data_IF_154287916587
#
_entry.id   IF_154287916587
#
_cell.length_a   1.000
_cell.length_b   1.000
_cell.length_c   1.000
_cell.angle_alpha   90.00
_cell.angle_beta   90.00
_cell.angle_gamma   90.00
#
_symmetry.space_group_name_H-M   'P 1'
#
loop_
_entity.id
_entity.type
_entity.pdbx_description
1 polymer ?
#
# COMPACT_ATOMS: atom_id res chain seq x y z
N UNK A 1 10.58 -9.22 -13.04
CA UNK A 1 11.43 -8.16 -12.29
C UNK A 1 12.82 -8.15 -11.61
N UNK A 2 12.76 -9.11 -10.09
CA UNK A 2 13.61 -9.43 -9.52
C UNK A 2 15.17 -9.87 -10.19
N UNK A 3 14.91 -10.79 -11.03
CA UNK A 3 15.88 -11.70 -12.05
C UNK A 3 16.86 -9.88 -12.81
N UNK A 4 15.67 -9.53 -13.46
CA UNK A 4 16.24 -8.66 -14.29
C UNK A 4 17.11 -7.40 -13.41
N UNK A 5 16.51 -6.85 -11.78
CA UNK A 5 17.49 -6.18 -11.45
C UNK A 5 18.71 -6.61 -10.61
N UNK A 6 18.91 -8.44 -10.47
CA UNK A 6 19.98 -8.92 -9.74
C UNK A 6 20.97 -8.82 -10.85
N UNK A 7 20.41 -9.26 -12.35
CA UNK A 7 21.99 -9.65 -13.57
C UNK A 7 22.13 -7.92 -13.87
N UNK A 8 21.67 -6.39 -13.62
CA UNK A 8 22.09 -5.55 -13.67
C UNK A 8 22.84 -5.24 -12.85
N UNK A 9 22.68 -5.65 -11.90
CA UNK A 9 23.36 -5.83 -10.19
C UNK A 9 24.63 -6.36 -10.39
N UNK A 10 24.99 -7.57 -10.95
CA UNK A 10 25.78 -8.01 -11.35
C UNK A 10 27.15 -7.87 -12.51
N UNK A 11 26.02 -6.96 -13.64
CA UNK A 11 27.16 -6.35 -14.15
C UNK A 11 27.57 -5.24 -13.30
N UNK A 12 26.85 -3.93 -12.89
CA UNK A 12 27.58 -3.19 -12.37
C UNK A 12 28.15 -3.26 -11.21
N UNK A 13 28.40 -3.98 -10.57
CA UNK A 13 28.90 -4.93 -9.38
C UNK A 13 29.19 -3.60 -8.78
N UNK A 14 28.24 -2.93 -7.97
CA UNK A 14 28.26 -2.00 -6.76
C UNK A 14 29.54 -2.13 -5.52
N UNK A 15 29.67 -1.20 -5.49
CA UNK A 15 30.92 -1.42 -4.30
C UNK A 15 29.98 -1.91 -2.75
N UNK A 16 30.34 -3.18 -2.74
CA UNK A 16 29.45 -4.18 -1.23
C UNK A 16 29.55 -3.43 -0.60
N UNK A 17 30.68 -2.80 0.09
CA UNK A 17 31.02 -2.41 1.16
C UNK A 17 30.43 -0.85 1.75
N UNK A 18 30.04 0.08 0.23
CA UNK A 18 29.68 1.02 0.73
C UNK A 18 27.86 0.41 0.38
N UNK A 19 27.20 -0.42 0.35
CA UNK A 19 25.93 -0.80 -0.14
C UNK A 19 25.49 -1.57 1.48
N UNK A 20 26.48 -2.06 2.13
CA UNK A 20 26.17 -2.73 3.20
C UNK A 20 26.09 -1.50 4.85
N UNK A 21 27.32 -0.30 4.24
CA UNK A 21 27.31 0.35 5.30
C UNK A 21 26.31 1.63 5.16
N UNK A 22 25.65 1.92 3.60
CA UNK A 22 24.12 2.65 3.72
C UNK A 22 22.91 1.52 4.44
N UNK A 23 22.75 0.17 4.48
CA UNK A 23 22.39 -0.35 4.64
C UNK A 23 21.98 -0.72 6.47
N UNK A 24 22.84 -0.14 7.08
CA UNK A 24 23.25 -0.60 8.54
C UNK A 24 23.13 0.91 9.25
N UNK A 25 24.19 2.06 8.62
CA UNK A 25 24.38 2.82 9.06
C UNK A 25 23.20 4.22 8.16
N UNK A 26 22.30 4.48 9.03
CA UNK A 26 21.59 5.89 8.43
C UNK A 26 21.66 7.12 8.41
N UNK A 27 22.77 7.42 7.33
CA UNK A 27 23.28 8.82 6.87
C UNK A 27 22.36 9.67 5.66
N UNK A 28 21.85 10.92 6.78
CA UNK A 28 21.16 11.35 5.82
C UNK A 28 22.08 13.16 5.41
N UNK A 29 22.42 13.12 4.09
CA UNK A 29 23.14 13.98 3.64
C UNK A 29 22.79 14.70 2.62
N UNK A 30 23.26 15.91 2.41
CA UNK A 30 22.60 16.93 1.13
C UNK A 30 21.33 17.44 1.34
N UNK A 31 20.96 18.37 0.82
CA UNK A 31 19.78 19.03 -0.04
C UNK A 31 18.61 17.90 -0.44
N UNK A 32 17.93 17.70 0.14
CA UNK A 32 16.61 16.73 -0.83
C UNK A 32 16.44 15.41 0.11
N UNK A 33 17.54 14.43 0.61
CA UNK A 33 18.20 13.43 0.84
C UNK A 33 16.84 13.14 2.33
N UNK A 34 16.41 14.23 3.12
CA UNK A 34 14.98 13.89 4.11
C UNK A 34 13.85 13.98 3.33
N UNK A 35 13.35 14.37 2.50
CA UNK A 35 12.33 14.59 1.57
C UNK A 35 12.14 13.02 0.71
N UNK A 36 13.74 12.77 0.28
CA UNK A 36 13.09 11.11 -0.26
C UNK A 36 12.79 10.27 -0.15
N UNK A 37 13.99 10.29 1.76
CA UNK A 37 13.92 8.89 2.49
C UNK A 37 11.92 8.93 2.74
N UNK A 38 11.86 10.06 3.16
CA UNK A 38 10.48 10.15 3.75
C UNK A 38 9.34 9.92 2.61
N UNK A 39 9.60 10.70 1.41
CA UNK A 39 8.96 9.88 0.01
C UNK A 39 9.15 8.42 -0.37
N UNK A 40 10.09 7.90 -0.48
CA UNK A 40 10.27 5.90 -0.27
C UNK A 40 9.43 5.67 0.65
N UNK A 41 9.59 5.42 2.12
CA UNK A 41 9.18 5.38 3.42
C UNK A 41 7.54 5.44 3.22
N UNK A 42 7.27 6.82 2.64
CA UNK A 42 5.45 6.62 2.02
C UNK A 42 5.12 5.79 1.26
N UNK A 43 6.25 5.85 0.04
CA UNK A 43 5.57 4.49 -0.82
C UNK A 43 5.26 3.32 -0.58
N UNK A 44 6.77 2.99 0.10
CA UNK A 44 6.30 1.33 0.33
C UNK A 44 5.45 0.73 1.61
N UNK A 45 4.38 1.65 2.58
CA UNK A 45 3.23 0.70 2.87
C UNK A 45 2.27 1.54 1.96
N UNK A 46 1.43 0.80 1.68
CA UNK A 46 0.54 0.73 0.75
C UNK A 46 -1.00 0.17 0.90
N UNK A 47 -2.03 1.09 1.42
CA UNK A 47 -3.26 0.58 1.98
C UNK A 47 -3.92 -0.44 1.50
N UNK A 48 -3.93 -0.72 0.34
CA UNK A 48 -4.78 -1.84 -0.60
C UNK A 48 -4.11 -2.94 -0.14
N UNK A 49 -2.53 -2.96 0.18
CA UNK A 49 -2.15 -4.40 0.59
C UNK A 49 -2.48 -4.79 1.88
N UNK A 50 -2.39 -3.99 2.38
CA UNK A 50 -2.99 -3.86 3.94
C UNK A 50 -4.30 -5.49 4.27
N UNK A 51 -5.61 -4.33 2.95
CA UNK A 51 -6.77 -5.15 2.96
C UNK A 51 -6.47 -6.55 2.24
N UNK A 52 -5.89 -6.47 1.34
CA UNK A 52 -5.60 -7.63 0.34
C UNK A 52 -4.86 -8.94 1.25
N UNK A 53 -3.78 -8.02 2.13
CA UNK A 53 -3.31 -9.40 2.97
C UNK A 53 -4.24 -10.30 3.54
N UNK A 54 -4.99 -9.06 4.60
CA UNK A 54 -6.22 -9.69 5.04
C UNK A 54 -6.94 -10.72 4.66
N UNK A 55 -7.69 -10.21 3.58
CA UNK A 55 -8.34 -11.00 2.79
C UNK A 55 -7.89 -12.66 2.22
N UNK A 56 -6.70 -12.34 2.07
CA UNK A 56 -6.38 -13.84 1.05
C UNK A 56 -6.03 -14.32 2.05
N UNK A 57 -5.61 -14.13 4.17
CA UNK A 57 -5.52 -14.89 4.30
C UNK A 57 -6.76 -15.98 5.07
N UNK A 58 -8.30 -15.07 4.29
CA UNK A 58 -9.49 -15.99 4.43
C UNK A 58 -9.89 -16.50 3.24
N UNK A 59 -8.87 -16.80 2.32
CA UNK A 59 -9.43 -17.63 0.75
C UNK A 59 -8.93 -19.63 1.07
N UNK A 60 -7.90 -19.32 2.54
CA UNK A 60 -7.10 -20.77 2.81
C UNK A 60 -8.41 -21.25 4.02
N UNK A 61 -8.56 -22.09 3.90
CA UNK A 61 -8.83 -23.55 4.92
C UNK A 61 -7.94 -23.21 6.22
N UNK A 62 -8.94 -22.63 7.32
CA UNK A 62 -8.03 -22.82 8.36
C UNK A 62 -7.98 -23.64 9.93
N UNK A 63 -7.68 -24.01 9.90
CA UNK A 63 -8.74 -25.17 11.27
C UNK A 63 -9.07 -24.30 11.88
N UNK A 64 -10.15 -24.06 12.80
CA UNK A 64 -11.07 -23.65 14.04
C UNK A 64 -10.41 -23.68 15.78
N UNK A 65 -9.39 -24.73 15.33
CA UNK A 65 -8.39 -24.81 16.95
C UNK A 65 -7.87 -23.70 16.87
N UNK A 66 -7.21 -23.71 17.89
CA UNK A 66 -6.71 -22.51 19.12
C UNK A 66 -5.26 -22.89 19.03
N UNK A 67 -4.45 -24.24 18.49
CA UNK A 67 -3.36 -25.10 17.74
C UNK A 67 -3.35 -24.32 16.16
N UNK A 68 -4.37 -25.17 15.63
CA UNK A 68 -4.39 -24.59 14.12
C UNK A 68 -4.84 -22.61 13.72
N UNK A 69 -5.10 -22.15 14.21
CA UNK A 69 -4.72 -20.51 14.08
C UNK A 69 -3.51 -20.24 14.40
N UNK A 70 -2.62 -20.71 15.64
CA UNK A 70 -1.15 -20.22 15.74
C UNK A 70 -0.44 -20.94 14.36
N UNK A 71 -0.52 -22.49 13.96
CA UNK A 71 0.24 -22.62 13.10
C UNK A 71 0.24 -21.74 11.40
N UNK A 72 -1.01 -21.74 11.59
CA UNK A 72 -1.49 -20.48 10.14
C UNK A 72 -1.01 -19.53 10.03
N UNK A 73 -1.34 -18.99 11.80
CA UNK A 73 -0.22 -17.59 11.78
C UNK A 73 1.23 -17.20 11.93
N UNK A 74 1.37 -18.17 11.94
CA UNK A 74 3.20 -18.66 11.96
C UNK A 74 3.36 -19.10 10.26
N UNK A 75 3.18 -19.25 9.79
CA UNK A 75 2.99 -20.14 8.22
C UNK A 75 3.06 -18.70 7.33
N UNK A 76 1.64 -17.78 7.81
CA UNK A 76 1.63 -16.57 7.04
C UNK A 76 2.68 -15.47 7.15
N UNK A 77 3.27 -15.44 8.47
CA UNK A 77 4.12 -14.65 8.99
C UNK A 77 5.44 -15.33 7.90
N UNK A 78 5.68 -16.09 7.73
CA UNK A 78 6.96 -16.47 7.39
C UNK A 78 6.47 -16.50 5.79
N UNK A 79 5.38 -16.72 5.17
CA UNK A 79 5.51 -16.17 3.46
C UNK A 79 5.13 -14.80 3.09
N UNK A 80 5.11 -13.84 4.21
CA UNK A 80 4.85 -12.75 4.01
C UNK A 80 6.03 -12.07 3.98
N UNK A 81 6.95 -12.52 5.22
CA UNK A 81 8.70 -12.52 5.86
C UNK A 81 9.22 -12.90 4.40
N UNK A 82 9.44 -13.99 3.58
CA UNK A 82 10.14 -14.20 2.39
C UNK A 82 9.56 -13.22 1.17
N UNK A 83 8.39 -12.73 1.04
CA UNK A 83 7.78 -12.14 0.26
C UNK A 83 8.20 -10.29 0.25
N UNK A 84 8.13 -9.96 1.46
CA UNK A 84 8.85 -8.81 1.81
C UNK A 84 10.41 -8.75 1.40
N UNK A 85 10.84 -9.35 2.42
CA UNK A 85 12.33 -10.18 2.37
C UNK A 85 12.80 -9.82 0.62
N UNK A 86 12.35 -10.60 -0.32
CA UNK A 86 12.78 -10.09 -1.80
C UNK A 86 12.33 -8.64 -2.20
N UNK A 87 10.95 -8.38 -1.80
CA UNK A 87 10.71 -6.63 -2.39
C UNK A 87 12.16 -6.32 -1.77
N UNK A 88 12.47 -6.57 -0.58
CA UNK A 88 14.02 -5.62 0.20
C UNK A 88 14.44 -5.68 -0.89
N UNK A 89 15.11 -7.02 -0.97
CA UNK A 89 16.22 -7.15 -1.47
C UNK A 89 16.16 -6.80 -3.19
N UNK A 90 15.23 -6.60 -3.97
CA UNK A 90 14.74 -5.92 -5.00
C UNK A 90 15.12 -4.23 -4.95
N UNK A 91 14.30 -3.60 -3.67
CA UNK A 91 14.85 -2.19 -3.54
C UNK A 91 16.02 -2.26 -3.37
N UNK A 92 16.98 -2.53 -2.85
CA UNK A 92 18.30 -2.81 -2.63
C UNK A 92 19.30 -2.41 -3.82
N UNK A 93 18.71 -3.61 -4.82
CA UNK A 93 19.14 -3.71 -6.16
C UNK A 93 18.81 -2.53 -7.13
N UNK A 94 18.15 -1.62 -7.01
CA UNK A 94 17.46 -0.50 -7.84
C UNK A 94 18.04 0.48 -7.47
N UNK A 95 18.06 1.02 -6.24
CA UNK A 95 18.73 2.37 -5.32
C UNK A 95 19.99 1.94 -5.56
N UNK A 96 21.06 0.61 -5.47
CA UNK A 96 22.21 0.48 -5.46
C UNK A 96 22.77 0.62 -6.96
N UNK A 97 21.65 -0.07 -7.64
CA UNK A 97 22.18 0.23 -9.50
C UNK A 97 22.31 1.71 -9.85
N UNK A 98 20.91 2.65 -9.64
CA UNK A 98 20.83 4.39 -9.50
C UNK A 98 21.65 4.58 -8.96
N UNK A 99 22.31 4.71 -8.23
CA UNK A 99 23.44 5.20 -7.47
C UNK A 99 24.70 5.08 -8.04
N UNK A 100 24.88 3.89 -8.34
CA UNK A 100 26.52 3.42 -9.07
C UNK A 100 26.08 3.82 -10.28
N UNK A 101 25.33 4.30 -10.96
CA UNK A 101 25.21 4.22 -12.19
C UNK A 101 25.85 6.47 -12.52
N UNK A 102 24.67 6.57 -11.34
CA UNK A 102 24.84 8.16 -11.36
C UNK A 102 25.92 8.55 -10.59
N UNK A 103 26.87 7.93 -10.03
CA UNK A 103 28.03 8.55 -9.49
C UNK A 103 29.52 7.42 -10.32
N UNK A 104 29.11 7.83 -11.92
CA UNK A 104 30.07 7.20 -13.08
C UNK A 104 30.97 8.38 -13.06
N UNK A 105 32.41 8.35 -13.03
CA UNK A 105 32.72 9.60 -13.80
C UNK A 105 32.72 10.12 -15.26
N UNK A 106 32.14 9.10 -16.19
CA UNK A 106 32.43 9.09 -17.60
C UNK A 106 30.68 9.74 -17.85
N UNK A 107 30.09 10.09 -17.24
CA UNK A 107 28.93 10.57 -17.33
C UNK A 107 28.69 12.13 -18.64
N UNK A 108 28.23 12.72 -19.53
CA UNK A 108 27.60 13.56 -20.19
C UNK A 108 27.27 14.27 -18.99
N UNK A 109 27.70 15.95 -19.08
CA UNK A 109 26.97 17.38 -18.30
C UNK A 109 25.33 17.12 -17.96
N UNK A 110 24.92 16.75 -19.35
CA UNK A 110 22.77 16.50 -19.41
C UNK A 110 22.91 15.54 -18.53
N UNK A 111 23.49 13.85 -18.92
CA UNK A 111 22.87 12.72 -17.94
C UNK A 111 23.49 12.96 -16.55
N UNK A 112 24.10 13.17 -15.91
CA UNK A 112 24.57 14.30 -14.55
C UNK A 112 23.27 15.02 -13.97
N UNK A 113 22.67 15.73 -14.87
CA UNK A 113 21.48 16.58 -14.35
C UNK A 113 19.95 15.61 -14.84
N UNK A 114 20.11 14.58 -15.22
CA UNK A 114 18.91 13.80 -15.09
C UNK A 114 18.96 12.88 -13.47
N UNK A 115 20.19 13.11 -12.95
CA UNK A 115 20.22 12.21 -11.73
C UNK A 115 19.77 12.80 -10.37
N UNK A 116 19.39 14.25 -10.81
CA UNK A 116 19.08 14.92 -9.79
C UNK A 116 17.17 15.11 -9.42
N UNK A 117 16.48 14.35 -10.38
CA UNK A 117 15.18 13.95 -11.63
C UNK A 117 15.25 12.79 -11.53
N UNK A 118 15.16 11.57 -11.05
CA UNK A 118 15.16 10.19 -11.66
C UNK A 118 13.76 9.93 -12.34
N UNK A 119 13.61 10.37 -14.09
CA UNK A 119 12.13 9.56 -14.42
C UNK A 119 12.11 8.74 -14.53
N UNK A 120 11.08 7.56 -14.90
CA UNK A 120 11.10 6.42 -15.53
C UNK A 120 12.14 6.64 -17.02
N UNK A 121 11.70 7.45 -18.00
CA UNK A 121 12.26 7.24 -19.47
C UNK A 121 13.90 7.62 -18.64
N UNK A 122 14.49 8.98 -17.95
CA UNK A 122 15.45 9.28 -18.11
C UNK A 122 16.61 8.10 -17.41
N UNK A 123 15.77 6.85 -16.26
CA UNK A 123 16.46 5.57 -15.97
C UNK A 123 16.85 4.65 -16.91
N UNK A 124 15.87 4.59 -18.17
CA UNK A 124 16.08 3.73 -19.06
C UNK A 124 17.27 4.30 -20.07
N UNK A 125 17.41 5.52 -20.38
CA UNK A 125 18.64 6.17 -20.89
C UNK A 125 19.95 6.16 -20.37
N UNK A 126 20.01 6.75 -19.03
CA UNK A 126 20.84 5.76 -18.28
C UNK A 126 21.28 4.60 -18.27
N UNK A 127 20.74 3.46 -17.61
CA UNK A 127 20.98 2.00 -17.85
C UNK A 127 21.67 1.91 -19.39
N UNK A 128 20.63 2.27 -20.35
CA UNK A 128 21.15 2.21 -22.23
C UNK A 128 22.90 2.54 -21.90
N UNK A 129 23.17 3.87 -21.63
CA UNK A 129 24.21 4.45 -21.76
C UNK A 129 25.64 3.58 -20.96
N UNK A 130 25.21 3.43 -19.50
CA UNK A 130 25.82 2.81 -18.86
C UNK A 130 26.37 1.35 -19.21
N UNK A 131 25.50 0.64 -19.14
CA UNK A 131 25.52 -0.69 -19.28
C UNK A 131 24.99 -1.92 -20.89
N UNK A 132 24.72 -0.72 -21.78
CA UNK A 132 24.41 -1.13 -23.64
C UNK A 132 23.23 -1.04 -23.35
N UNK A 133 22.50 -1.15 -24.92
CA UNK A 133 21.15 -1.64 -25.34
C UNK A 133 20.37 -2.70 -24.78
N UNK A 134 20.69 -3.69 -24.05
CA UNK A 134 20.26 -5.00 -23.53
C UNK A 134 19.52 -4.43 -22.38
N UNK A 135 20.10 -3.96 -21.22
CA UNK A 135 19.82 -3.60 -20.42
C UNK A 135 19.36 -2.33 -19.88
N UNK A 136 18.63 -1.58 -21.32
CA UNK A 136 17.40 -1.03 -21.40
C UNK A 136 16.43 -1.61 -21.95
N UNK A 137 16.27 -2.33 -22.50
CA UNK A 137 15.36 -3.55 -22.83
C UNK A 137 14.79 -4.08 -21.60
N UNK A 138 15.87 -5.00 -20.75
CA UNK A 138 15.86 -5.85 -19.55
C UNK A 138 14.96 -4.73 -18.60
N UNK A 139 14.86 -3.89 -18.22
CA UNK A 139 14.55 -2.70 -17.27
C UNK A 139 13.25 -2.41 -18.03
N UNK A 140 13.00 -2.10 -19.37
CA UNK A 140 11.69 -2.25 -20.10
C UNK A 140 10.52 -3.41 -19.68
N UNK A 141 10.91 -4.69 -19.86
CA UNK A 141 10.00 -5.79 -19.44
C UNK A 141 10.03 -5.93 -17.89
N UNK A 142 11.34 -5.26 -17.39
CA UNK A 142 11.04 -5.32 -15.51
C UNK A 142 9.79 -4.73 -15.34
N UNK A 143 9.94 -3.72 -15.69
CA UNK A 143 8.24 -2.73 -15.69
C UNK A 143 7.57 -2.92 -16.02
N UNK A 144 7.06 -3.38 -17.44
CA UNK A 144 6.14 -4.61 -17.60
C UNK A 144 5.73 -5.42 -16.79
N UNK A 145 6.42 -6.06 -16.40
CA UNK A 145 6.16 -7.39 -15.44
C UNK A 145 5.61 -6.84 -14.08
N UNK A 146 6.00 -5.72 -13.41
CA UNK A 146 5.64 -4.94 -12.82
C UNK A 146 3.84 -4.22 -12.82
N UNK A 147 3.81 -3.77 -14.23
CA UNK A 147 2.39 -3.14 -14.46
C UNK A 147 1.37 -4.44 -14.33
N UNK A 148 2.12 -5.68 -15.00
CA UNK A 148 1.09 -6.47 -14.53
C UNK A 148 0.86 -7.27 -13.21
N UNK A 149 1.64 -7.17 -12.11
CA UNK A 149 1.41 -7.51 -10.97
C UNK A 149 0.56 -6.42 -10.41
N UNK A 150 0.88 -5.33 -10.47
CA UNK A 150 0.12 -4.61 -9.77
C UNK A 150 -1.44 -4.69 -10.70
N UNK A 151 -1.56 -4.77 -11.09
CA UNK A 151 -2.92 -5.26 -12.08
C UNK A 151 -3.66 -5.96 -11.15
N UNK A 152 -3.16 -7.22 -11.02
CA UNK A 152 -3.36 -8.69 -10.72
C UNK A 152 -3.99 -8.09 -9.40
N UNK A 153 -2.87 -7.32 -8.01
CA UNK A 153 -3.14 -7.12 -6.43
C UNK A 153 -4.15 -5.99 -6.94
N UNK A 154 -4.42 -4.86 -7.56
CA UNK A 154 -5.49 -3.97 -7.49
C UNK A 154 -6.33 -4.89 -8.02
N UNK A 155 -7.01 -5.41 -9.24
CA UNK A 155 -8.24 -6.28 -8.91
C UNK A 155 -9.18 -6.77 -7.91
N UNK A 156 -7.88 -7.33 -7.14
CA UNK A 156 -8.79 -8.26 -5.74
C UNK A 156 -8.30 -7.49 -4.95
N UNK A 157 -7.45 -6.30 -4.53
CA UNK A 157 -7.48 -5.58 -3.22
C UNK A 157 -9.18 -4.37 -3.46
N UNK A 158 -9.23 -4.37 -5.12
CA UNK A 158 -10.75 -3.27 -5.41
C UNK A 158 -11.75 -4.80 -5.04
N UNK A 159 -11.68 -5.73 -5.32
CA UNK A 159 -13.10 -6.61 -4.95
C UNK A 159 -13.22 -6.42 -3.35
N UNK A 160 -12.33 -6.94 -2.85
CA UNK A 160 -12.55 -7.09 -1.72
C UNK A 160 -13.01 -5.62 -0.86
N UNK A 161 -12.61 -4.92 -1.58
CA UNK A 161 -13.16 -2.85 -0.70
C UNK A 161 -14.27 -2.52 -1.19
N UNK A 162 -14.74 -3.18 -2.27
CA UNK A 162 -16.02 -2.67 -2.91
C UNK A 162 -17.27 -3.69 -2.17
N UNK A 163 -16.55 -5.12 -2.25
CA UNK A 163 -17.74 -6.06 -1.31
C UNK A 163 -17.76 -6.01 -0.29
N UNK A 164 -16.59 -5.24 1.08
CA UNK A 164 -17.04 -5.23 2.06
C UNK A 164 -17.33 -4.04 2.55
N UNK A 165 -17.29 -2.56 1.86
CA UNK A 165 -17.53 -1.33 1.96
C UNK A 165 -18.66 -1.00 1.72
N UNK A 166 -18.77 -1.47 -0.11
CA UNK A 166 -20.32 -0.73 -0.72
C UNK A 166 -21.14 -1.97 -0.88
N UNK A 167 -20.76 -3.05 -0.28
CA UNK A 167 -21.19 -4.39 -0.43
C UNK A 167 -22.13 -4.44 -2.14
N UNK A 168 -21.33 -3.84 -2.91
CA UNK A 168 -21.49 -3.57 -4.65
C UNK A 168 -21.03 -5.14 -4.87
N UNK A 169 -21.86 -6.37 -5.51
CA UNK A 169 -21.38 -7.50 -5.94
C UNK A 169 -21.43 -7.24 -7.44
N UNK A 170 -20.80 -7.07 -8.33
CA UNK A 170 -19.75 -7.39 -9.62
C UNK A 170 -19.09 -8.00 -10.25
N UNK A 171 -19.31 -8.80 -11.55
CA UNK A 171 -18.69 -9.50 -12.37
C UNK A 171 -17.02 -9.03 -12.38
N UNK A 172 -16.93 -10.65 -12.29
CA UNK A 172 -15.09 -10.19 -12.12
C UNK A 172 -14.21 -9.49 -13.09
N UNK A 173 -14.86 -9.79 -14.78
CA UNK A 173 -14.57 -9.18 -15.69
C UNK A 173 -14.63 -7.72 -15.62
N UNK A 174 -15.91 -7.52 -16.15
CA UNK A 174 -16.73 -5.91 -15.49
C UNK A 174 -15.99 -5.29 -14.79
N UNK A 175 -15.95 -5.18 -13.64
CA UNK A 175 -14.83 -5.10 -12.36
C UNK A 175 -13.40 -5.16 -12.87
N UNK A 176 -12.88 -5.95 -13.28
CA UNK A 176 -11.28 -5.74 -14.11
C UNK A 176 -11.61 -4.63 -14.95
N UNK A 177 -12.15 -4.35 -16.38
CA UNK A 177 -12.54 -3.29 -17.15
C UNK A 177 -13.10 -2.18 -16.99
N UNK A 178 -13.64 -1.98 -15.40
CA UNK A 178 -13.83 -0.95 -14.96
C UNK A 178 -13.20 -0.09 -14.28
N UNK A 179 -11.66 -0.89 -13.70
CA UNK A 179 -11.44 -0.19 -12.63
C UNK A 179 -9.75 0.12 -13.24
N UNK A 180 -9.54 -0.94 -14.58
CA UNK A 180 -8.23 -0.44 -15.74
C UNK A 180 -8.75 0.70 -16.53
N UNK A 181 -9.98 0.67 -17.19
CA UNK A 181 -10.49 2.05 -18.04
C UNK A 181 -10.21 3.32 -16.99
N UNK A 182 -10.90 3.16 -15.70
CA UNK A 182 -10.67 4.87 -14.75
C UNK A 182 -9.31 4.56 -14.92
N UNK A 183 -8.26 3.94 -14.80
CA UNK A 183 -6.79 4.14 -14.96
C UNK A 183 -5.93 4.08 -15.99
N UNK A 184 -6.06 3.85 -17.18
CA UNK A 184 -5.33 3.80 -18.06
C UNK A 184 -5.85 5.12 -19.28
N UNK A 185 -7.27 5.15 -19.05
CA UNK A 185 -7.40 6.05 -19.93
C UNK A 185 -6.93 7.67 -19.36
N UNK A 186 -7.48 7.76 -18.38
CA UNK A 186 -6.53 9.26 -17.60
C UNK A 186 -5.21 9.23 -17.42
N UNK A 187 -4.39 8.25 -17.20
CA UNK A 187 -3.25 8.31 -17.40
C UNK A 187 -2.76 7.89 -19.06
N UNK A 188 -3.20 7.45 -19.92
CA UNK A 188 -2.82 7.32 -21.43
C UNK A 188 -3.11 9.16 -22.00
N UNK A 189 -4.16 9.56 -21.51
CA UNK A 189 -4.40 11.05 -22.15
C UNK A 189 -3.22 11.86 -21.66
N UNK A 190 -2.79 12.02 -20.09
CA UNK A 190 -1.84 13.08 -20.07
C UNK A 190 -1.00 12.43 -20.35
N UNK A 191 0.09 11.24 -20.80
CA UNK A 191 0.98 10.88 -20.73
C UNK A 191 1.35 11.49 -22.49
N UNK A 192 -0.02 11.23 -23.76
CA UNK A 192 0.06 11.71 -24.82
C UNK A 192 0.05 13.35 -25.15
N UNK A 193 -0.29 14.08 -24.22
CA UNK A 193 -0.16 15.34 -24.22
C UNK A 193 0.74 15.80 -23.12
N UNK A 194 1.70 15.27 -22.16
CA UNK A 194 2.54 15.43 -21.36
C UNK A 194 3.66 15.13 -21.74
N UNK A 195 3.91 13.97 -21.84
CA UNK A 195 4.86 13.41 -22.55
C UNK A 195 5.42 12.72 -21.28
N UNK A 196 6.70 12.28 -20.89
CA UNK A 196 7.33 11.80 -19.81
C UNK A 196 7.46 12.41 -18.91
N UNK A 197 6.91 13.85 -18.51
CA UNK A 197 7.07 14.80 -17.42
C UNK A 197 5.66 14.47 -17.14
N UNK A 198 4.50 14.65 -18.18
CA UNK A 198 2.99 14.41 -17.70
C UNK A 198 2.63 13.09 -16.89
N UNK A 199 3.83 12.08 -17.15
CA UNK A 199 3.77 10.63 -16.92
C UNK A 199 4.10 10.80 -15.48
N UNK A 200 5.46 11.67 -14.87
CA UNK A 200 6.23 11.55 -13.62
C UNK A 200 5.34 12.34 -12.37
N UNK A 201 4.52 13.29 -13.70
CA UNK A 201 3.44 14.35 -12.65
C UNK A 201 2.18 13.50 -11.61
N UNK A 202 1.83 12.14 -12.63
CA UNK A 202 0.48 11.44 -12.44
C UNK A 202 1.21 10.53 -11.07
N UNK A 203 2.07 9.54 -11.43
CA UNK A 203 3.21 9.10 -10.50
C UNK A 203 2.86 9.69 -8.98
N UNK A 204 3.85 10.94 -8.83
CA UNK A 204 4.04 11.62 -7.90
C UNK A 204 2.20 11.96 -7.21
N UNK A 205 0.97 12.57 -8.13
CA UNK A 205 -0.36 12.25 -7.61
C UNK A 205 -1.09 11.37 -7.03
N UNK A 206 -0.38 9.77 -7.94
CA UNK A 206 -0.98 8.66 -7.32
C UNK A 206 -0.38 8.38 -5.85
N UNK A 207 0.89 8.84 -6.06
CA UNK A 207 1.23 8.71 -4.70
C UNK A 207 0.82 9.58 -3.49
N UNK A 208 0.74 10.88 -3.49
CA UNK A 208 0.18 11.62 -2.76
C UNK A 208 -1.53 11.17 -2.12
N UNK A 209 -2.06 10.32 -3.10
CA UNK A 209 -3.85 9.85 -2.79
C UNK A 209 -3.34 8.64 -1.58
N UNK A 210 -2.66 7.77 -2.04
CA UNK A 210 -2.13 6.63 -1.31
C UNK A 210 -1.71 6.93 -0.10
N UNK A 211 -0.90 8.15 0.27
CA UNK A 211 -0.44 8.55 1.61
C UNK A 211 -2.21 9.73 2.31
N UNK A 212 -2.76 9.87 1.61
CA UNK A 212 -3.63 10.31 2.19
C UNK A 212 -5.20 9.28 2.62
N UNK A 213 -5.05 7.97 1.98
CA UNK A 213 -5.85 6.75 2.50
C UNK A 213 -5.27 6.07 3.57
N UNK A 214 -3.73 6.07 3.49
CA UNK A 214 -2.99 5.33 4.29
C UNK A 214 -3.20 5.27 5.72
N UNK A 215 -3.53 6.41 6.45
CA UNK A 215 -4.65 6.45 7.53
C UNK A 215 -5.27 6.17 8.01
N UNK A 216 -6.54 5.98 7.33
CA UNK A 216 -7.47 5.72 7.20
C UNK A 216 -7.65 3.71 7.14
N UNK A 217 -6.78 3.03 6.45
CA UNK A 217 -6.55 1.83 6.52
C UNK A 217 -6.23 1.38 8.01
N UNK A 218 -4.67 2.09 8.35
CA UNK A 218 -3.83 1.75 9.42
C UNK A 218 -4.10 1.99 10.60
N UNK A 219 -5.07 2.77 10.17
CA UNK A 219 -5.27 3.22 12.14
C UNK A 219 -7.06 2.13 12.06
N UNK A 220 -7.51 1.28 11.82
CA UNK A 220 -8.43 0.61 12.40
C UNK A 220 -7.75 -0.66 12.41
N UNK A 221 -6.80 -0.69 11.55
CA UNK A 221 -6.37 -2.24 11.62
C UNK A 221 -5.47 -2.17 12.90
N UNK A 222 -4.59 -1.40 13.36
CA UNK A 222 -3.93 -1.30 14.60
C UNK A 222 -4.87 -1.32 15.52
N UNK A 223 -6.68 -0.48 15.91
CA UNK A 223 -7.22 -0.76 16.76
C UNK A 223 -7.89 -2.47 16.44
N UNK A 224 -7.99 -2.85 15.35
CA UNK A 224 -8.77 -4.34 15.62
C UNK A 224 -7.90 -5.48 16.25
N UNK A 225 -6.55 -5.06 15.55
CA UNK A 225 -5.00 -5.83 16.39
C UNK A 225 -5.10 -5.64 17.59
N UNK A 226 -5.06 -4.56 18.15
CA UNK A 226 -5.15 -4.90 19.92
C UNK A 226 -5.85 -5.08 20.43
N UNK A 227 -7.30 -4.53 19.64
CA UNK A 227 -8.43 -5.15 20.81
C UNK A 227 -8.79 -6.80 21.52
N UNK A 228 -8.83 -6.78 22.54
CA UNK A 228 -9.55 -8.09 23.25
C UNK A 228 -10.48 -8.49 22.72
N UNK A 229 -11.38 -7.32 23.28
CA UNK A 229 -12.78 -7.71 22.19
C UNK A 229 -12.75 -8.18 20.83
N UNK A 230 -11.88 -8.25 20.13
CA UNK A 230 -12.40 -8.45 18.43
C UNK A 230 -11.29 -9.92 18.24
N UNK A 231 -10.12 -9.92 18.67
CA UNK A 231 -8.95 -10.75 19.16
C UNK A 231 -9.45 -12.34 19.79
N UNK A 232 -10.38 -11.70 20.68
CA UNK A 232 -10.05 -12.85 21.40
C UNK A 232 -9.32 -13.61 22.37
N UNK A 233 -9.07 -14.72 22.95
CA UNK A 233 -7.74 -16.06 23.07
C UNK A 233 -7.01 -15.58 22.04
N UNK A 234 -6.60 -15.17 20.92
CA UNK A 234 -5.28 -15.09 20.24
C UNK A 234 -4.95 -13.57 20.25
N UNK A 235 -4.88 -12.90 21.34
CA UNK A 235 -4.77 -11.63 21.01
C UNK A 235 -3.26 -11.46 21.24
N UNK A 236 -3.00 -9.94 20.51
CA UNK A 236 -1.23 -9.59 20.26
C UNK A 236 -0.49 -9.22 22.00
N UNK A 237 0.64 -9.99 22.04
CA UNK A 237 1.36 -9.49 23.15
C UNK A 237 1.33 -7.78 23.27
N UNK A 238 1.15 -7.42 24.57
CA UNK A 238 0.99 -6.05 24.81
C UNK A 238 2.28 -5.34 24.43
N UNK A 239 3.83 -5.49 24.21
CA UNK A 239 5.02 -5.40 23.32
C UNK A 239 4.68 -4.98 22.15
N UNK A 240 3.85 -6.23 21.29
CA UNK A 240 3.54 -5.94 20.10
C UNK A 240 2.87 -4.70 19.68
N UNK A 241 1.77 -4.48 20.28
CA UNK A 241 0.61 -4.34 20.30
C UNK A 241 1.06 -2.46 20.62
N UNK A 242 2.59 -2.52 21.68
CA UNK A 242 3.16 -1.27 21.66
C UNK A 242 4.02 -0.86 20.52
N UNK A 243 4.56 -1.78 19.65
CA UNK A 243 5.74 -1.51 18.80
C UNK A 243 5.08 -1.15 17.72
N UNK A 244 3.41 -1.58 17.82
CA UNK A 244 2.79 -1.55 16.37
C UNK A 244 1.95 -0.38 15.97
N UNK A 245 1.83 0.53 17.06
CA UNK A 245 1.54 1.49 17.47
C UNK A 245 2.33 2.82 17.30
N UNK A 246 3.52 2.39 17.94
CA UNK A 246 4.72 3.52 17.94
C UNK A 246 4.70 3.77 16.37
N UNK A 247 4.89 2.33 15.53
CA UNK A 247 5.61 2.48 14.10
C UNK A 247 4.09 2.73 13.10
N UNK A 248 2.90 3.08 13.87
CA UNK A 248 2.12 3.60 13.30
C UNK A 248 1.67 4.71 12.94
N UNK A 249 2.27 5.42 14.47
CA UNK A 249 2.47 6.70 14.53
C UNK A 249 2.83 7.68 13.84
N UNK A 250 4.55 7.17 13.52
CA UNK A 250 5.73 7.41 12.80
C UNK A 250 5.03 7.42 11.39
N UNK A 251 4.16 6.38 10.75
CA UNK A 251 3.93 6.10 9.45
C UNK A 251 3.09 7.07 8.93
N UNK A 252 2.15 7.32 10.36
CA UNK A 252 1.28 8.25 9.57
C UNK A 252 1.86 9.77 9.83
N UNK A 253 2.73 10.18 10.73
CA UNK A 253 3.22 11.47 10.56
C UNK A 253 3.85 11.80 9.44
N UNK A 254 4.73 10.83 9.38
CA UNK A 254 5.78 10.71 7.69
C UNK A 254 4.69 11.36 6.44
N UNK A 255 3.58 10.37 6.54
CA UNK A 255 2.46 10.71 5.21
C UNK A 255 2.04 11.99 5.30
N UNK A 256 1.65 12.16 6.59
CA UNK A 256 0.79 13.58 7.11
C UNK A 256 2.15 14.75 6.59
N UNK A 257 3.07 14.93 6.59
CA UNK A 257 4.40 15.62 6.67
C UNK A 257 4.42 15.33 5.12
N UNK A 258 4.45 14.28 4.48
CA UNK A 258 4.48 14.67 2.79
C UNK A 258 3.52 15.14 2.18
N UNK A 259 2.32 14.61 2.68
CA UNK A 259 1.55 15.10 1.98
C UNK A 259 1.31 16.63 2.17
N UNK A 260 1.45 16.96 3.26
CA UNK A 260 1.42 18.62 3.66
C UNK A 260 2.24 19.36 2.50
N UNK A 261 3.77 19.06 2.54
CA UNK A 261 5.01 19.27 2.21
C UNK A 261 4.71 19.35 0.51
N UNK A 262 4.34 18.59 0.30
CA UNK A 262 3.63 18.07 -1.61
C UNK A 262 3.19 19.07 -2.24
N UNK A 263 1.88 19.41 -1.24
CA UNK A 263 0.44 19.76 -1.34
C UNK A 263 0.85 21.86 -1.69
N UNK A 264 1.61 22.11 -0.61
CA UNK A 264 2.29 23.51 -0.33
C UNK A 264 3.06 23.46 -0.94
N UNK A 265 4.07 22.75 -1.61
CA UNK A 265 5.31 23.28 -2.89
C UNK A 265 4.33 22.90 -4.00
N UNK A 266 3.56 22.43 -4.68
CA UNK A 266 2.28 22.20 -5.89
C UNK A 266 1.55 23.70 -5.43
N UNK A 267 0.97 24.30 -4.54
CA UNK A 267 0.50 25.64 -4.62
C UNK A 267 1.57 26.84 -5.11
N UNK A 268 2.52 26.82 -4.19
CA UNK A 268 3.43 27.76 -4.37
C UNK A 268 4.67 27.97 -5.30
N UNK A 269 4.38 26.58 -6.88
CA UNK A 269 4.98 26.06 -7.57
C UNK A 269 4.38 26.61 -9.01
N UNK A 270 3.13 26.72 -8.90
CA UNK A 270 1.84 26.76 -9.83
C UNK A 270 2.28 27.44 -10.54
N UNK A 271 1.91 27.73 -12.11
CA UNK A 271 1.68 28.84 -12.95
C UNK A 271 0.03 29.91 -13.18
N UNK A 272 -0.30 29.40 -12.18
CA UNK A 272 -1.64 29.85 -12.03
C UNK A 272 -1.94 31.44 -11.55
N UNK A 273 -2.30 32.26 -11.61
CA UNK A 273 -2.68 33.42 -11.35
C UNK A 273 -2.84 33.46 -9.59
N UNK A 274 -2.01 34.75 -9.38
CA UNK A 274 -2.46 34.52 -7.84
C UNK A 274 -3.35 34.77 -7.15
N UNK A 275 -4.60 34.96 -7.65
CA UNK A 275 -6.22 34.80 -7.43
C UNK A 275 -5.91 33.42 -7.31
N UNK A 276 -5.68 32.85 -8.15
CA UNK A 276 -6.62 31.54 -8.04
C UNK A 276 -5.66 30.22 -7.09
N UNK A 277 -4.22 30.81 -6.87
CA UNK A 277 -3.95 30.27 -5.76
C UNK A 277 -4.17 30.40 -4.59
N UNK A 278 -4.63 31.84 -4.72
CA UNK A 278 -4.85 32.71 -3.09
C UNK A 278 -6.50 31.68 -3.02
N UNK A 279 -7.20 31.20 -4.02
CA UNK A 279 -8.43 30.72 -3.59
C UNK A 279 -8.53 29.24 -3.83
N UNK A 280 -7.76 28.54 -4.23
CA UNK A 280 -7.20 27.19 -4.17
C UNK A 280 -6.68 27.15 -2.57
N UNK A 281 -5.79 27.93 -1.92
CA UNK A 281 -5.19 28.06 -0.78
C UNK A 281 -6.18 27.82 0.49
N UNK A 282 -7.06 28.67 0.06
CA UNK A 282 -8.64 29.43 1.12
C UNK A 282 -9.12 28.04 1.07
N UNK A 283 -8.93 27.33 -0.13
CA UNK A 283 -9.98 25.98 -0.01
C UNK A 283 -9.07 24.95 0.75
N UNK A 284 -7.62 24.63 0.54
CA UNK A 284 -7.08 23.52 0.52
C UNK A 284 -6.30 23.55 2.04
N UNK A 285 -6.23 24.26 2.72
CA UNK A 285 -6.18 24.72 4.09
C UNK A 285 -7.13 23.89 5.24
N UNK A 286 -8.43 24.77 5.45
CA UNK A 286 -9.42 24.16 6.01
C UNK A 286 -9.42 22.58 5.75
N UNK A 287 -9.32 21.83 4.47
CA UNK A 287 -9.59 20.64 3.88
C UNK A 287 -8.58 19.49 4.88
N UNK A 288 -7.58 20.41 4.69
CA UNK A 288 -5.84 19.53 5.22
C UNK A 288 -6.36 19.62 6.67
N UNK A 289 -7.08 20.70 7.52
CA UNK A 289 -7.54 20.59 9.12
C UNK A 289 -8.22 19.78 9.35
N UNK A 290 -9.20 19.67 8.49
CA UNK A 290 -10.32 19.02 8.42
C UNK A 290 -9.63 17.09 8.34
N UNK A 291 -9.13 17.06 7.46
CA UNK A 291 -8.12 15.60 7.64
C UNK A 291 -7.23 15.15 8.68
N UNK A 292 -6.69 16.26 9.32
CA UNK A 292 -5.83 15.78 10.28
C UNK A 292 -6.73 15.50 11.68
N UNK A 293 -7.80 16.58 11.45
CA UNK A 293 -8.69 16.30 12.60
C UNK A 293 -9.39 15.38 12.41
N UNK A 294 -9.84 14.82 11.48
CA UNK A 294 -10.36 13.34 11.14
C UNK A 294 -9.43 12.56 11.00
N UNK A 295 -8.13 12.53 11.57
CA UNK A 295 -7.08 11.54 11.64
C UNK A 295 -7.19 11.11 13.06
N UNK A 296 -6.83 12.52 13.91
CA UNK A 296 -7.25 12.03 15.22
C UNK A 296 -8.17 11.78 15.82
N UNK A 297 -9.36 12.26 15.14
CA UNK A 297 -11.13 11.53 15.88
C UNK A 297 -10.53 9.59 15.62
N UNK A 298 -10.26 9.50 14.51
CA UNK A 298 -9.98 7.90 14.19
C UNK A 298 -9.26 7.55 15.61
N UNK A 299 -7.86 7.99 15.70
CA UNK A 299 -7.58 7.16 16.66
C UNK A 299 -7.91 7.18 17.95
N UNK A 300 -8.54 8.66 18.29
CA UNK A 300 -9.50 8.53 20.31
C UNK A 300 -10.42 7.88 20.21
N UNK A 301 -10.88 7.32 19.03
CA UNK A 301 -12.60 7.03 19.06
C UNK A 301 -12.47 5.41 19.62
N UNK A 302 -13.55 5.45 20.83
CA UNK A 302 -13.43 4.45 21.17
C UNK A 302 -14.21 3.13 20.02
N UNK A 303 -14.21 2.15 20.14
CA UNK A 303 -14.11 0.62 19.12
C UNK A 303 -15.38 0.37 19.69
N UNK A 304 -16.57 0.34 19.81
CA UNK A 304 -18.16 -0.10 20.08
C UNK A 304 -18.49 -1.39 20.30
N UNK A 305 -18.10 -2.38 18.47
CA UNK A 305 -17.81 -3.69 18.14
C UNK A 305 -17.22 -4.79 19.12
N UNK A 306 -18.38 -5.59 19.68
CA UNK A 306 -17.50 -6.78 20.21
C UNK A 306 -17.90 -7.96 19.42
N UNK A 307 -16.67 -8.76 19.83
CA UNK A 307 -16.59 -10.04 19.00
C UNK A 307 -17.58 -11.09 19.17
N UNK A 308 -18.06 -11.63 18.07
CA UNK A 308 -19.24 -12.68 18.34
C UNK A 308 -18.71 -13.73 17.89
N UNK A 309 -18.28 -14.69 18.82
CA UNK A 309 -17.90 -16.18 18.30
C UNK A 309 -18.22 -17.07 17.41
N UNK A 310 -17.94 -17.59 16.49
CA UNK A 310 -18.55 -18.29 15.41
C UNK A 310 -19.63 -19.50 16.17
N UNK A 311 -18.83 -19.63 17.25
CA UNK A 311 -20.20 -20.79 18.16
C UNK A 311 -20.94 -19.87 18.93
N UNK A 312 -21.45 -19.00 18.98
CA UNK A 312 -22.51 -18.02 19.65
C UNK A 312 -23.01 -17.38 18.35
N UNK A 313 -22.36 -17.29 16.91
CA UNK A 313 -23.36 -17.28 15.88
C UNK A 313 -24.01 -19.08 15.42
N UNK A 314 -23.27 -19.96 15.58
CA UNK A 314 -23.53 -21.19 15.59
C UNK A 314 -24.70 -21.40 16.42
N UNK A 315 -24.62 -21.47 17.78
CA UNK A 315 -25.56 -21.65 18.74
C UNK A 315 -26.98 -21.06 18.30
N UNK A 316 -26.90 -19.50 18.20
CA UNK A 316 -27.79 -18.71 17.57
C UNK A 316 -29.09 -19.32 16.97
N UNK A 317 -28.03 -20.24 15.70
CA UNK A 317 -28.67 -20.09 14.11
C UNK A 317 -29.39 -21.61 14.73
N UNK A 318 -28.60 -22.42 15.56
CA UNK A 318 -29.27 -23.69 16.01
C UNK A 318 -30.49 -23.66 17.06
N UNK A 319 -30.09 -22.57 18.15
CA UNK A 319 -31.31 -21.91 19.15
C UNK A 319 -32.64 -21.94 18.36
N UNK A 320 -32.57 -20.68 17.18
CA UNK A 320 -33.81 -20.51 16.19
C UNK A 320 -34.21 -21.56 15.45
N UNK A 321 -33.57 -22.37 14.99
CA UNK A 321 -34.15 -23.71 14.50
C UNK A 321 -34.87 -24.34 15.78
N UNK A 322 -34.39 -24.42 16.94
CA UNK A 322 -34.97 -25.35 17.78
C UNK A 322 -36.36 -24.71 18.39
N UNK A 323 -36.12 -22.86 18.30
CA UNK A 323 -37.31 -22.45 18.46
C UNK A 323 -38.76 -22.99 17.63
N UNK A 324 -38.18 -22.75 16.25
CA UNK A 324 -38.85 -23.02 15.02
C UNK A 324 -39.51 -24.52 14.89
N UNK A 325 -38.75 -25.22 15.63
CA UNK A 325 -39.13 -26.74 15.56
C UNK A 325 -40.13 -26.95 17.18
N UNK A 326 -40.00 -26.18 17.83
CA UNK A 326 -40.88 -26.31 19.03
C UNK A 326 -42.13 -25.39 19.02
N UNK A 327 -42.29 -24.67 17.83
CA UNK A 327 -42.89 -23.71 17.23
C UNK A 327 -44.26 -24.65 16.87
N UNK A 328 -43.84 -25.46 15.52
CA UNK A 328 -44.29 -26.48 14.45
C UNK A 328 -44.61 -27.50 15.17
N UNK A 329 -44.02 -28.52 16.12
CA UNK A 329 -44.17 -29.22 16.74
C UNK A 329 -45.93 -29.12 17.67
N UNK A 330 -45.86 -27.68 18.36
CA UNK A 330 -47.42 -27.22 18.73
C UNK A 330 -48.12 -27.26 17.96
N UNK A 331 -48.18 -26.55 16.55
CA UNK A 331 -48.95 -26.47 15.71
C UNK A 331 -49.73 -27.83 15.36
N UNK A 332 -48.85 -28.87 15.26
CA UNK A 332 -48.91 -30.09 14.97
C UNK A 332 -49.76 -31.40 15.34
N UNK A 333 -49.70 -30.62 17.10
CA UNK A 333 -50.47 -31.16 18.62
C UNK A 333 -52.02 -30.88 18.44
N UNK A 334 -52.41 -29.33 17.50
CA UNK A 334 -54.03 -29.00 17.65
C UNK A 334 -54.50 -29.79 16.20
N UNK A 335 -54.65 -30.73 15.87
CA UNK A 335 -55.64 -31.83 15.59
C UNK A 335 -57.10 -31.36 16.23
N UNK A 336 -58.27 -30.80 15.54
CA UNK A 336 -59.57 -30.81 16.43
C UNK A 336 -60.15 -32.24 16.82
N UNK A 337 -60.55 -32.51 17.96
CA UNK A 337 -61.30 -33.91 18.11
C UNK A 337 -62.45 -33.60 16.89
N UNK A 338 -62.58 -34.63 16.27
CA UNK A 338 -63.59 -35.21 15.60
C UNK A 338 -65.29 -34.47 15.43
#
# INVERSE_FOLDING_TARGET
MAACFFVEMSIVKPPVNEVLQGLFIPRLSGPGATGDSIALLGALVMPHNLFLHSALVLSRNTPASAKGMKDACRFFLFESGIALFVALLVNIAVISVSGTVCNATNLSPEDAAKCSDLTLDSSSFLLRNVLGKSSATVYGIALLASGQSSTITGTYAGQYVMQGFLDIKMKQWLRNLMTRSIAIVPSLIVSIIGGSSGAGRLIVIASMILSFELPFALIPLLKFSSSSNKMGENKNSIYIVGFSWVLGFVIIGINVYFLSTKLVGWILHNTLPTFANVLIGIVLFPLMLLYVAAVIYLTFRKDTVRFVSRRELQAGDDADKAQVATVVADEDSKEPPV
#
